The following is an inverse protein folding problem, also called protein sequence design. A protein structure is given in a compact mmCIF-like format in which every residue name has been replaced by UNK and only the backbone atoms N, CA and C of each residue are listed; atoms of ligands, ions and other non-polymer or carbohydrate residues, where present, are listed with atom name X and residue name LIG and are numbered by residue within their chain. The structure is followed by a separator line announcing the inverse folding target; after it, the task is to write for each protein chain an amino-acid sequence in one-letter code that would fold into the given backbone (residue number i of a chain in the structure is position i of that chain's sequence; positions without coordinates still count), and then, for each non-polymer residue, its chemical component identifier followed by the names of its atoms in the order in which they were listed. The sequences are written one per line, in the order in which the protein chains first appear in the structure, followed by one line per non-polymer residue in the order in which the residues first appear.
data_IF_523983761859
#
_entry.id   IF_523983761859
#
_cell.length_a   1.000
_cell.length_b   1.000
_cell.length_c   1.000
_cell.angle_alpha   90.00
_cell.angle_beta   90.00
_cell.angle_gamma   90.00
#
_symmetry.space_group_name_H-M   'P 1'
#
loop_
_entity.id
_entity.type
_entity.pdbx_description
1 polymer ?
#
# COMPACT_ATOMS: atom_id res chain seq x y z
N UNK A 1 15.69 7.99 31.88
CA UNK A 1 15.40 9.03 30.79
C UNK A 1 15.24 9.56 29.83
N UNK A 2 16.22 8.70 28.67
CA UNK A 2 16.16 8.87 27.30
C UNK A 2 14.61 7.86 26.83
N UNK A 3 14.81 6.62 27.64
CA UNK A 3 13.61 5.94 26.51
C UNK A 3 12.14 6.29 26.79
N UNK A 4 11.70 7.38 28.03
CA UNK A 4 10.91 8.46 27.96
C UNK A 4 10.92 9.85 26.72
N UNK A 5 11.71 10.18 26.54
CA UNK A 5 11.90 10.95 26.07
C UNK A 5 11.60 10.28 23.78
N UNK A 6 12.54 9.59 24.09
CA UNK A 6 11.95 8.53 22.80
C UNK A 6 10.37 8.77 22.58
N UNK A 7 10.23 8.24 23.51
CA UNK A 7 8.37 7.46 23.21
C UNK A 7 7.74 8.96 23.27
N UNK A 8 8.21 10.25 24.37
CA UNK A 8 7.04 11.87 23.95
C UNK A 8 7.80 12.42 22.78
N UNK A 9 8.84 12.11 22.06
CA UNK A 9 8.62 12.40 20.42
C UNK A 9 8.01 12.09 19.43
N UNK A 10 7.41 10.65 19.88
CA UNK A 10 6.46 10.04 18.30
C UNK A 10 4.97 10.18 18.95
N UNK A 11 4.69 10.93 20.00
CA UNK A 11 3.38 11.46 20.11
C UNK A 11 3.22 12.66 19.51
N UNK A 12 4.15 13.30 18.92
CA UNK A 12 3.97 15.28 18.04
C UNK A 12 3.34 14.96 17.03
N UNK A 13 3.93 13.84 16.07
CA UNK A 13 3.45 13.76 14.42
C UNK A 13 2.29 12.92 14.58
N UNK A 14 1.22 14.71 13.78
CA UNK A 14 -0.35 13.85 12.98
C UNK A 14 0.01 12.53 12.37
N UNK A 15 -0.66 11.76 12.30
CA UNK A 15 -0.98 10.59 11.60
C UNK A 15 -1.24 11.32 9.87
N UNK A 16 -0.91 10.14 8.75
CA UNK A 16 -1.18 10.39 7.32
C UNK A 16 -2.71 9.82 7.35
N UNK A 17 -2.81 8.57 8.36
CA UNK A 17 -3.63 7.91 8.12
C UNK A 17 -4.10 7.62 9.34
N UNK A 18 -5.32 8.31 9.77
CA UNK A 18 -6.26 7.47 11.07
C UNK A 18 -7.19 6.99 11.16
N UNK A 19 -7.49 5.57 11.78
CA UNK A 19 -8.42 4.79 11.72
C UNK A 19 -9.05 4.48 12.80
N UNK A 20 -10.03 5.04 13.08
CA UNK A 20 -10.89 4.69 14.97
C UNK A 20 -11.99 3.45 14.14
N UNK A 21 -12.26 2.83 15.01
CA UNK A 21 -13.68 1.36 15.23
C UNK A 21 -14.16 1.44 14.28
N UNK A 22 -13.41 1.60 12.76
CA UNK A 22 -14.27 1.30 11.55
C UNK A 22 -14.40 -0.28 11.49
N UNK A 23 -15.86 -0.06 10.90
CA UNK A 23 -16.23 -1.78 10.53
C UNK A 23 -16.81 -1.14 8.97
N UNK A 24 -16.69 -2.10 7.93
CA UNK A 24 -16.93 -2.14 6.30
C UNK A 24 -17.65 -3.34 6.37
N UNK A 25 -18.72 -3.62 5.62
CA UNK A 25 -19.43 -4.56 4.99
C UNK A 25 -19.88 -4.62 3.81
N UNK A 26 -19.32 -5.82 2.74
CA UNK A 26 -19.51 -5.92 1.59
C UNK A 26 -20.52 -7.26 1.15
N UNK A 27 -20.86 -6.62 -0.05
CA UNK A 27 -22.54 -7.84 -0.15
C UNK A 27 -23.16 -8.11 1.23
N UNK A 28 -23.33 -7.19 1.94
CA UNK A 28 -24.71 -7.57 3.29
C UNK A 28 -23.46 -8.39 4.29
N UNK A 29 -21.99 -8.66 4.21
CA UNK A 29 -21.61 -9.61 5.53
C UNK A 29 -20.19 -8.59 5.82
N UNK A 30 -20.18 -8.42 7.14
CA UNK A 30 -19.01 -7.54 7.94
C UNK A 30 -17.65 -8.11 7.44
N UNK A 31 -16.66 -7.60 6.56
CA UNK A 31 -15.37 -8.22 6.20
C UNK A 31 -14.38 -7.67 6.69
N UNK A 32 -14.57 -6.65 7.79
CA UNK A 32 -13.98 -5.61 8.28
C UNK A 32 -14.75 -5.36 10.06
N UNK A 33 -14.22 -5.44 10.81
CA UNK A 33 -14.37 -4.89 12.42
C UNK A 33 -13.47 -4.36 13.07
N UNK A 34 -13.97 -3.27 13.58
CA UNK A 34 -13.49 -2.11 14.84
C UNK A 34 -12.35 -2.10 14.80
N UNK A 35 -11.59 -1.87 13.64
CA UNK A 35 -10.13 -1.41 13.33
C UNK A 35 -9.79 -0.02 13.96
N UNK A 36 -8.52 -0.12 14.23
CA UNK A 36 -8.02 0.92 15.07
C UNK A 36 -6.68 1.01 14.54
N UNK A 37 -6.17 1.56 13.54
CA UNK A 37 -4.68 1.61 13.35
C UNK A 37 -4.40 3.22 13.05
N UNK A 38 -3.22 3.64 12.71
CA UNK A 38 -2.67 5.15 12.50
C UNK A 38 -1.12 4.27 11.49
N UNK A 39 -1.13 5.25 10.70
CA UNK A 39 0.39 5.15 9.99
C UNK A 39 0.59 6.85 9.75
N UNK A 40 2.38 6.83 9.80
CA UNK A 40 2.79 7.75 10.51
C UNK A 40 3.31 8.37 8.65
N UNK A 41 3.58 9.74 8.87
CA UNK A 41 4.61 10.35 8.15
C UNK A 41 5.83 9.68 7.96
N UNK A 42 6.24 8.95 6.72
CA UNK A 42 7.74 8.76 5.78
C UNK A 42 7.65 7.11 6.80
N UNK A 43 6.59 6.48 7.28
CA UNK A 43 6.53 4.94 7.72
C UNK A 43 6.28 3.99 6.51
N UNK A 44 7.00 2.73 6.24
CA UNK A 44 6.51 1.86 5.51
C UNK A 44 6.00 0.45 6.50
N UNK A 45 4.23 0.58 5.89
CA UNK A 45 3.77 -0.05 6.26
C UNK A 45 3.18 -1.19 5.88
N UNK A 46 3.69 -2.50 6.40
CA UNK A 46 3.05 -3.65 5.92
C UNK A 46 1.69 -4.41 6.39
N UNK A 47 0.40 -4.39 5.28
CA UNK A 47 -0.73 -4.78 5.96
C UNK A 47 -0.63 -5.94 5.74
N UNK A 48 -0.90 -7.01 6.09
CA UNK A 48 -0.83 -8.86 5.68
C UNK A 48 -2.12 -9.34 6.19
N UNK A 49 -2.01 -10.66 5.52
CA UNK A 49 -3.41 -11.47 6.01
C UNK A 49 -3.68 -12.68 4.94
N UNK A 50 -4.59 -13.56 5.62
CA UNK A 50 -4.85 -14.35 4.50
C UNK A 50 -6.02 -13.68 3.49
N UNK A 51 -6.38 -14.16 2.56
CA UNK A 51 -7.48 -14.12 1.78
C UNK A 51 -8.60 -14.15 2.19
N UNK A 52 -9.59 -12.80 1.70
CA UNK A 52 -10.74 -12.72 2.53
C UNK A 52 -10.50 -12.00 3.55
N UNK A 53 -9.46 -11.43 3.90
CA UNK A 53 -9.26 -11.04 5.69
C UNK A 53 -9.77 -9.38 5.38
N UNK A 54 -9.66 -9.14 4.31
CA UNK A 54 -10.67 -7.37 4.28
C UNK A 54 -9.47 -6.73 3.86
N UNK A 55 -8.08 -6.48 3.68
CA UNK A 55 -7.53 -5.99 3.09
C UNK A 55 -7.50 -4.77 1.98
N UNK A 56 -7.63 -5.36 1.11
CA UNK A 56 -8.28 -4.68 0.09
C UNK A 56 -9.89 -3.64 0.07
N UNK A 57 -10.60 -4.06 0.90
CA UNK A 57 -11.84 -3.56 1.34
C UNK A 57 -11.29 -2.41 2.48
N UNK A 58 -10.26 -2.43 3.31
CA UNK A 58 -9.48 -1.44 3.57
C UNK A 58 -9.29 -0.36 3.00
N UNK A 59 -8.38 -0.94 2.14
CA UNK A 59 -7.51 0.30 0.90
C UNK A 59 -9.30 1.22 0.40
N UNK A 60 -9.82 0.34 -0.12
CA UNK A 60 -10.90 1.10 -0.79
C UNK A 60 -11.89 1.70 0.06
N UNK A 61 -11.84 1.72 1.33
CA UNK A 61 -12.37 2.59 2.17
C UNK A 61 -11.59 3.89 2.39
N UNK A 62 -10.29 3.69 2.49
CA UNK A 62 -9.48 4.91 2.74
C UNK A 62 -9.32 5.78 1.47
N UNK A 63 -9.72 4.97 0.31
CA UNK A 63 -10.25 5.70 -0.65
C UNK A 63 -11.05 6.17 -1.05
N UNK A 64 -12.28 6.71 -0.47
CA UNK A 64 -13.37 6.74 -0.28
C UNK A 64 -14.00 6.01 -0.96
N UNK A 65 -14.17 4.98 -1.68
CA UNK A 65 -14.57 3.98 -2.58
C UNK A 65 -15.46 3.41 -1.99
N UNK A 66 -15.63 2.68 -0.89
CA UNK A 66 -16.55 1.93 -0.05
C UNK A 66 -16.27 2.65 1.24
N UNK A 67 -18.07 2.62 1.98
CA UNK A 67 -18.49 3.64 2.97
C UNK A 67 -18.41 2.45 4.32
N UNK A 68 -17.94 3.27 5.44
CA UNK A 68 -17.97 2.34 6.71
C UNK A 68 -19.71 2.38 6.96
N UNK A 69 -19.86 1.41 8.10
CA UNK A 69 -21.16 0.84 8.51
C UNK A 69 -21.81 1.72 8.80
N UNK A 70 -22.74 2.06 8.90
CA UNK A 70 -23.47 3.34 9.13
C UNK A 70 -23.80 3.20 10.94
N UNK A 71 -23.89 4.18 11.20
CA UNK A 71 -24.05 4.19 13.00
C UNK A 71 -23.00 3.54 13.83
N UNK A 72 -22.10 2.78 13.26
CA UNK A 72 -21.09 1.83 13.81
C UNK A 72 -20.11 3.10 14.95
N UNK A 73 -20.19 4.30 14.47
CA UNK A 73 -18.85 5.50 14.86
C UNK A 73 -17.53 5.11 14.16
N UNK A 74 -17.39 4.16 12.92
CA UNK A 74 -16.22 4.30 12.60
C UNK A 74 -15.44 5.37 11.74
N UNK A 75 -14.40 5.87 11.91
CA UNK A 75 -13.86 7.05 10.87
C UNK A 75 -12.35 7.08 10.45
N UNK A 76 -12.18 7.49 9.37
CA UNK A 76 -10.99 7.67 8.53
C UNK A 76 -10.97 8.74 8.35
N UNK A 77 -9.76 9.19 9.13
CA UNK A 77 -9.08 10.90 8.89
C UNK A 77 -7.44 10.50 8.43
N UNK A 78 -7.89 11.37 6.65
CA UNK A 78 -6.20 11.70 6.02
C UNK A 78 -6.07 12.69 6.40
N UNK A 79 -4.46 13.01 6.63
CA UNK A 79 -3.55 14.17 6.65
C UNK A 79 -4.38 15.35 7.56
N UNK A 80 -5.21 14.92 8.27
CA UNK A 80 -6.24 15.05 9.44
C UNK A 80 -7.52 15.53 9.37
N UNK A 81 -7.88 15.61 7.92
CA UNK A 81 -9.41 16.00 7.45
C UNK A 81 -9.96 14.11 7.44
N UNK A 82 -11.52 14.49 8.25
CA UNK A 82 -12.45 13.22 8.23
C UNK A 82 -12.72 13.11 6.35
N UNK A 83 -12.20 11.80 6.35
CA UNK A 83 -12.71 10.94 5.27
C UNK A 83 -11.38 11.36 3.82
N UNK A 84 -11.76 11.00 2.86
CA UNK A 84 -10.88 11.19 1.63
C UNK A 84 -11.66 12.42 1.00
N UNK A 85 -10.90 13.91 0.58
CA UNK A 85 -11.28 14.65 0.47
C UNK A 85 -10.71 15.25 -1.12
N UNK A 86 -11.82 16.29 -1.34
CA UNK A 86 -11.03 17.16 -2.82
C UNK A 86 -9.80 16.94 -2.81
N UNK A 87 -9.22 18.17 -1.54
CA UNK A 87 -8.04 18.69 -1.30
C UNK A 87 -7.05 17.38 -1.11
N UNK A 88 -7.17 16.29 -0.67
CA UNK A 88 -6.05 15.37 -1.09
C UNK A 88 -6.29 14.47 -2.37
N UNK A 89 -6.67 14.72 -3.14
CA UNK A 89 -6.50 14.24 -4.58
C UNK A 89 -5.12 14.99 -5.38
N UNK A 90 -4.34 13.62 -5.44
CA UNK A 90 -2.68 13.98 -5.69
C UNK A 90 -2.07 14.34 -4.75
N UNK A 91 -2.48 13.27 -3.30
CA UNK A 91 -1.97 13.20 -2.01
C UNK A 91 -1.30 11.87 -2.22
N UNK A 92 -2.64 11.40 -2.25
CA UNK A 92 -2.34 9.82 -2.71
C UNK A 92 -2.37 9.27 -4.06
N UNK A 93 -0.97 8.23 -3.99
CA UNK A 93 -0.74 7.10 -4.78
C UNK A 93 -0.93 6.32 -4.75
N UNK A 94 -2.48 5.78 -5.89
CA UNK A 94 -2.55 4.76 -5.61
C UNK A 94 -2.37 3.61 -6.80
N UNK A 95 -1.76 2.26 -6.27
CA UNK A 95 -1.45 1.36 -7.00
C UNK A 95 -2.43 0.16 -7.23
N UNK A 96 -3.28 -0.14 -7.62
CA UNK A 96 -4.25 -1.06 -7.77
C UNK A 96 -4.02 -3.03 -7.70
N UNK A 97 -4.00 -3.64 -7.51
CA UNK A 97 -3.22 -5.41 -8.00
C UNK A 97 -3.68 -5.58 -9.22
N UNK A 98 -4.80 -4.80 -10.67
CA UNK A 98 -5.01 -4.88 -11.85
C UNK A 98 -4.10 -4.22 -12.53
N UNK A 99 -3.06 -3.62 -11.67
CA UNK A 99 -2.53 -2.23 -12.36
C UNK A 99 -1.51 -2.81 -13.84
N UNK A 100 -1.63 -4.52 -13.66
CA UNK A 100 -0.60 -5.16 -14.55
C UNK A 100 -1.41 -5.72 -15.89
N UNK A 101 -2.55 -5.56 -15.52
CA UNK A 101 -3.72 -6.36 -16.81
C UNK A 101 -3.74 -5.08 -17.55
N UNK A 102 -2.59 -4.27 -18.65
CA UNK A 102 -3.05 -3.52 -19.78
C UNK A 102 -3.40 -4.56 -20.70
N UNK A 103 -4.35 -4.05 -21.56
CA UNK A 103 -4.26 -4.93 -22.55
C UNK A 103 -3.11 -4.53 -24.12
N UNK A 104 -2.80 -5.60 -24.75
CA UNK A 104 -1.62 -6.40 -24.78
C UNK A 104 -1.87 -5.08 -26.64
N UNK A 105 -2.75 -4.89 -27.06
CA UNK A 105 -3.32 -4.21 -28.44
C UNK A 105 -3.29 -2.81 -28.20
N UNK A 106 -2.61 -2.28 -26.82
CA UNK A 106 -2.71 -0.80 -26.60
C UNK A 106 -1.19 -0.38 -27.00
N UNK A 107 -1.25 0.52 -27.73
CA UNK A 107 0.38 0.65 -27.88
C UNK A 107 0.58 2.13 -27.41
N UNK A 108 0.83 1.93 -25.99
CA UNK A 108 0.72 3.07 -25.33
C UNK A 108 2.13 3.13 -24.64
N UNK A 109 3.13 3.95 -24.51
CA UNK A 109 4.65 4.43 -24.07
C UNK A 109 4.70 4.27 -22.39
N UNK A 110 5.65 3.92 -21.56
CA UNK A 110 5.90 4.00 -20.39
C UNK A 110 5.89 5.42 -19.83
N UNK A 111 6.33 6.70 -20.44
CA UNK A 111 6.11 7.92 -20.47
C UNK A 111 4.73 8.09 -20.80
N UNK A 112 3.67 7.89 -21.65
CA UNK A 112 2.71 8.30 -21.65
C UNK A 112 1.53 8.08 -20.31
N UNK A 113 1.67 6.22 -19.90
CA UNK A 113 1.53 6.42 -18.55
C UNK A 113 1.44 6.49 -17.91
N UNK A 114 3.06 7.40 -17.16
CA UNK A 114 3.57 7.82 -16.16
C UNK A 114 2.94 9.44 -16.15
N UNK A 115 2.99 9.96 -17.27
CA UNK A 115 1.94 11.36 -17.82
C UNK A 115 0.64 11.25 -16.93
N UNK A 116 -0.16 10.47 -17.26
CA UNK A 116 -1.64 10.20 -16.80
C UNK A 116 -1.46 10.26 -15.47
N UNK A 117 -0.53 10.18 -14.54
CA UNK A 117 -0.42 10.08 -13.01
C UNK A 117 -1.23 11.69 -12.85
N UNK A 118 -0.18 12.76 -13.70
CA UNK A 118 0.36 14.17 -13.43
C UNK A 118 -1.38 14.74 -13.64
N UNK A 119 -2.26 13.93 -14.02
CA UNK A 119 -3.74 14.48 -14.77
C UNK A 119 -4.46 14.49 -13.17
N UNK A 120 -4.78 15.61 -12.21
CA UNK A 120 -5.03 15.48 -10.82
C UNK A 120 -5.72 16.94 -11.22
N UNK A 121 -6.96 17.04 -10.00
CA UNK A 121 -7.60 18.53 -10.31
C UNK A 121 -6.81 19.61 -9.96
N UNK A 122 -5.69 19.57 -9.34
CA UNK A 122 -4.56 20.88 -9.18
C UNK A 122 -3.92 20.79 -10.36
N UNK A 123 -3.93 20.08 -11.25
CA UNK A 123 -3.13 20.15 -12.77
C UNK A 123 -3.85 20.41 -13.94
N UNK A 124 -4.59 21.06 -13.54
CA UNK A 124 -6.17 21.53 -14.84
C UNK A 124 -5.72 22.86 -14.84
N UNK A 125 -4.51 23.71 -13.98
CA UNK A 125 -4.36 24.98 -14.51
C UNK A 125 -3.94 25.11 -15.72
N UNK A 126 -4.20 26.08 -16.98
CA UNK A 126 -3.72 26.75 -18.27
C UNK A 126 -2.15 26.71 -18.35
N UNK A 127 -1.28 26.61 -17.71
CA UNK A 127 0.31 26.29 -17.37
C UNK A 127 0.66 25.19 -17.86
N UNK A 128 0.16 24.15 -17.57
CA UNK A 128 0.32 23.26 -17.47
C UNK A 128 1.74 21.75 -18.32
N UNK A 129 1.83 22.54 -19.37
CA UNK A 129 2.78 20.75 -19.98
C UNK A 129 3.90 20.76 -19.72
N UNK A 130 4.93 22.09 -19.60
CA UNK A 130 6.38 21.79 -18.98
C UNK A 130 6.41 21.27 -17.51
N UNK A 131 5.56 21.81 -16.89
CA UNK A 131 5.31 20.83 -15.51
C UNK A 131 5.05 19.50 -14.71
N UNK A 132 3.77 19.22 -16.20
CA UNK A 132 3.48 17.79 -16.14
C UNK A 132 4.70 16.85 -16.98
N UNK A 133 5.54 17.28 -17.60
CA UNK A 133 6.50 16.56 -18.24
C UNK A 133 7.47 16.71 -16.91
N UNK A 134 8.11 17.65 -16.17
CA UNK A 134 8.77 17.77 -15.90
C UNK A 134 8.56 16.80 -14.22
N UNK A 135 7.38 16.41 -13.66
CA UNK A 135 6.80 15.56 -12.65
C UNK A 135 7.72 14.28 -13.09
N UNK A 136 6.49 14.39 -14.60
CA UNK A 136 6.94 12.53 -15.58
C UNK A 136 7.62 11.92 -15.16
N UNK A 137 9.22 13.06 -15.79
CA UNK A 137 10.54 12.34 -15.94
C UNK A 137 10.64 12.54 -14.23
N UNK A 138 10.89 12.96 -13.32
CA UNK A 138 11.22 13.19 -12.18
C UNK A 138 10.68 11.78 -11.58
N UNK A 139 9.48 11.19 -11.89
CA UNK A 139 9.22 9.94 -11.27
C UNK A 139 9.99 8.36 -12.34
N UNK A 140 10.15 9.27 -13.43
CA UNK A 140 10.77 8.28 -14.06
C UNK A 140 12.21 7.84 -13.68
N UNK A 141 13.01 8.70 -13.24
CA UNK A 141 14.67 8.84 -12.17
C UNK A 141 14.16 8.21 -11.66
N UNK A 142 12.95 8.34 -10.73
CA UNK A 142 13.12 7.57 -8.84
C UNK A 142 12.67 6.08 -8.81
N UNK A 143 12.14 5.93 -10.13
CA UNK A 143 11.56 4.20 -10.63
C UNK A 143 13.24 3.60 -11.04
N UNK A 144 13.80 4.37 -11.88
CA UNK A 144 15.24 3.91 -12.29
C UNK A 144 14.71 3.24 -14.00
N UNK A 145 13.78 3.80 -14.33
CA UNK A 145 13.06 3.64 -15.83
C UNK A 145 13.31 4.66 -16.71
N UNK A 146 13.93 5.73 -16.44
CA UNK A 146 14.36 6.94 -17.89
C UNK A 146 14.69 6.38 -19.29
N UNK A 147 15.39 5.25 -19.56
CA UNK A 147 15.94 4.70 -20.38
C UNK A 147 14.92 3.59 -21.28
N UNK A 148 13.92 3.56 -20.67
CA UNK A 148 12.46 2.58 -21.21
C UNK A 148 11.49 3.53 -21.50
N UNK A 149 11.47 5.08 -20.89
CA UNK A 149 10.57 5.55 -21.08
C UNK A 149 9.89 5.87 -22.57
N UNK A 150 10.64 5.55 -23.27
CA UNK A 150 10.01 5.81 -24.79
C UNK A 150 9.75 4.23 -25.01
N UNK A 151 9.26 3.22 -24.27
CA UNK A 151 9.49 2.10 -24.92
C UNK A 151 7.67 1.21 -24.78
N UNK A 152 7.33 0.53 -25.51
CA UNK A 152 5.62 0.54 -25.72
C UNK A 152 5.65 -0.31 -24.07
N UNK A 153 4.54 -0.50 -23.21
CA UNK A 153 4.82 -0.94 -22.18
C UNK A 153 4.41 -2.70 -22.30
N UNK A 154 3.75 -3.57 -23.54
CA UNK A 154 3.48 -4.12 -24.16
C UNK A 154 5.14 -5.21 -24.44
N UNK A 155 6.53 -4.55 -24.34
CA UNK A 155 7.71 -5.03 -24.08
C UNK A 155 8.25 -5.03 -22.77
N UNK A 156 7.58 -4.23 -21.60
CA UNK A 156 8.37 -4.60 -20.25
C UNK A 156 7.98 -5.83 -19.55
N UNK A 157 9.28 -5.74 -18.83
CA UNK A 157 9.02 -7.25 -18.06
C UNK A 157 7.67 -6.68 -16.70
N UNK A 158 7.37 -8.02 -16.04
CA UNK A 158 6.16 -7.81 -15.17
C UNK A 158 7.34 -7.14 -13.63
N UNK A 159 8.38 -6.67 -13.60
CA UNK A 159 9.04 -5.81 -12.88
C UNK A 159 8.89 -4.36 -13.16
N UNK A 160 9.40 -3.93 -14.70
CA UNK A 160 9.46 -2.90 -14.94
C UNK A 160 8.08 -2.46 -15.50
N UNK A 161 7.13 -3.51 -15.69
CA UNK A 161 5.13 -2.75 -15.13
C UNK A 161 5.43 -2.49 -14.40
N UNK A 162 5.30 -3.04 -13.28
CA UNK A 162 5.10 -2.66 -12.02
C UNK A 162 5.63 -1.00 -11.60
N UNK A 163 7.11 -1.32 -11.93
CA UNK A 163 7.77 0.28 -11.38
C UNK A 163 6.75 1.32 -12.62
N UNK A 164 6.47 0.93 -13.77
CA UNK A 164 6.03 1.96 -14.85
C UNK A 164 4.53 2.75 -13.79
N UNK A 165 3.80 1.49 -13.42
CA UNK A 165 2.46 1.56 -12.21
C UNK A 165 3.00 3.02 -11.47
N UNK A 166 3.86 2.10 -10.69
CA UNK A 166 4.40 3.06 -9.16
C UNK A 166 4.97 4.46 -9.63
N UNK A 167 5.55 4.54 -10.32
CA UNK A 167 6.09 6.18 -11.43
C UNK A 167 5.04 6.90 -11.76
N UNK A 168 3.54 5.99 -12.16
CA UNK A 168 2.54 6.86 -12.34
C UNK A 168 1.61 7.52 -11.23
N UNK A 169 1.74 6.61 -9.87
CA UNK A 169 1.66 7.45 -8.85
C UNK A 169 2.07 8.41 -8.03
N UNK A 170 3.53 8.40 -7.99
CA UNK A 170 4.22 9.20 -8.31
C UNK A 170 4.48 10.35 -8.83
N UNK A 171 4.19 10.61 -10.15
CA UNK A 171 3.46 11.41 -10.59
C UNK A 171 2.66 12.29 -10.40
N UNK A 172 1.70 11.98 -9.60
CA UNK A 172 0.86 12.41 -8.42
C UNK A 172 1.40 13.73 -7.62
N UNK A 173 2.44 13.74 -7.36
CA UNK A 173 3.09 14.22 -6.31
C UNK A 173 2.76 14.04 -5.12
N UNK A 174 2.93 12.76 -4.83
CA UNK A 174 2.28 11.69 -3.54
C UNK A 174 2.75 11.62 -2.47
N UNK A 175 2.13 12.23 -1.38
CA UNK A 175 2.83 11.76 -0.05
C UNK A 175 2.67 10.28 0.93
N UNK A 176 1.70 9.93 -0.17
CA UNK A 176 1.32 8.62 0.72
C UNK A 176 1.06 7.77 -0.40
N UNK A 177 1.67 6.43 -0.31
CA UNK A 177 1.09 5.39 -1.56
C UNK A 177 0.52 4.07 -0.83
N UNK A 178 -0.42 4.08 -1.66
CA UNK A 178 -0.94 3.16 -1.09
C UNK A 178 -1.23 2.02 -2.42
N UNK A 179 -0.54 0.12 -1.99
CA UNK A 179 -0.10 -0.54 -3.03
C UNK A 179 -1.09 -1.62 -2.71
N UNK A 180 -1.94 -2.50 -3.29
CA UNK A 180 -2.18 -3.55 -3.06
C UNK A 180 -1.77 -4.61 -4.05
N UNK A 181 -0.78 -5.60 -3.45
CA UNK A 181 -0.51 -6.61 -3.98
C UNK A 181 0.51 -6.28 -5.07
N UNK A 182 1.28 -5.52 -4.71
CA UNK A 182 2.10 -4.84 -5.51
C UNK A 182 3.25 -6.10 -6.52
N UNK A 183 3.82 -6.95 -5.87
CA UNK A 183 4.49 -8.25 -5.83
C UNK A 183 4.13 -9.31 -6.76
N UNK A 184 2.56 -9.52 -6.91
CA UNK A 184 1.69 -10.49 -7.89
C UNK A 184 2.00 -10.27 -8.82
N UNK A 185 2.63 -11.73 -9.36
CA UNK A 185 3.51 -11.79 -10.56
C UNK A 185 4.56 -11.43 -11.62
N UNK A 186 5.49 -10.64 -10.44
CA UNK A 186 6.67 -10.43 -10.28
C UNK A 186 7.90 -11.78 -9.78
N UNK A 187 8.84 -12.21 -10.75
CA UNK A 187 9.83 -12.45 -10.46
C UNK A 187 10.49 -12.13 -9.21
N UNK A 188 11.24 -13.29 -8.77
CA UNK A 188 12.18 -13.17 -7.02
C UNK A 188 12.92 -11.80 -7.44
N UNK A 189 14.21 -12.10 -8.23
CA UNK A 189 15.21 -10.73 -8.38
C UNK A 189 14.27 -9.27 -8.73
N UNK A 190 13.46 -8.89 -9.42
CA UNK A 190 12.36 -7.97 -9.28
C UNK A 190 11.17 -7.47 -8.60
N UNK A 191 11.04 -8.61 -7.79
CA UNK A 191 10.38 -8.30 -5.99
C UNK A 191 11.59 -7.70 -5.04
N UNK A 192 12.38 -8.24 -4.91
CA UNK A 192 13.71 -7.60 -4.35
C UNK A 192 14.56 -6.40 -4.53
N UNK A 193 14.49 -6.18 -5.94
CA UNK A 193 14.43 -4.51 -6.48
C UNK A 193 13.31 -3.78 -6.30
N UNK A 194 12.12 -4.35 -6.48
CA UNK A 194 10.90 -3.14 -5.92
C UNK A 194 11.07 -3.23 -4.45
N UNK A 195 10.95 -4.06 -3.85
CA UNK A 195 10.92 -4.27 -2.20
C UNK A 195 11.91 -2.84 -1.91
N UNK A 196 13.12 -2.73 -2.44
CA UNK A 196 14.26 -1.43 -1.90
C UNK A 196 13.98 -0.41 -2.45
N UNK A 197 13.30 -0.52 -3.88
CA UNK A 197 12.90 1.14 -4.49
C UNK A 197 11.92 1.54 -3.36
N UNK A 198 11.10 0.70 -2.37
CA UNK A 198 9.78 1.39 -2.23
C UNK A 198 10.48 1.87 -0.31
N UNK A 199 11.79 1.09 -0.45
CA UNK A 199 12.02 1.51 1.31
C UNK A 199 13.20 2.31 0.68
N UNK A 200 13.38 2.82 -0.07
CA UNK A 200 14.64 4.05 -0.72
C UNK A 200 13.50 5.13 -0.81
N UNK A 201 12.44 5.04 -1.47
CA UNK A 201 11.19 6.20 -1.38
C UNK A 201 10.98 6.58 0.13
N UNK A 202 10.54 5.96 0.82
CA UNK A 202 10.72 6.11 2.37
C UNK A 202 11.14 6.72 2.94
N UNK A 203 12.99 6.38 2.76
CA UNK A 203 13.93 6.82 3.37
C UNK A 203 14.64 8.42 2.98
N UNK A 204 14.60 8.26 1.26
CA UNK A 204 15.32 9.35 0.63
C UNK A 204 14.25 10.49 0.25
N UNK A 205 13.02 10.18 0.12
CA UNK A 205 11.68 10.81 -0.21
C UNK A 205 11.29 11.62 0.69
N UNK A 206 10.94 10.85 2.22
CA UNK A 206 10.03 11.02 3.31
C UNK A 206 8.49 10.57 2.61
N UNK A 207 8.55 9.40 1.85
CA UNK A 207 7.44 8.43 1.09
C UNK A 207 6.58 8.01 2.25
N UNK A 208 5.53 8.25 2.16
CA UNK A 208 4.55 7.19 3.71
C UNK A 208 4.25 6.07 3.02
N UNK A 209 4.22 4.48 3.14
CA UNK A 209 3.79 3.75 1.99
C UNK A 209 2.65 2.71 3.10
N UNK A 210 1.72 2.46 2.52
CA UNK A 210 0.77 1.43 3.02
C UNK A 210 1.10 0.14 1.96
N UNK A 211 1.30 -0.64 2.37
CA UNK A 211 1.37 -1.72 1.08
C UNK A 211 0.50 -2.95 1.74
N UNK A 212 0.06 -3.45 0.90
CA UNK A 212 -0.90 -5.08 0.74
C UNK A 212 -0.13 -6.21 0.44
N UNK A 213 0.34 -7.28 1.23
CA UNK A 213 0.42 -8.17 0.96
C UNK A 213 0.24 -9.26 1.38
N UNK A 214 0.03 -10.67 0.59
CA UNK A 214 -0.41 -12.26 1.48
C UNK A 214 1.26 -12.69 1.27
N UNK A 215 2.30 -12.30 1.04
CA UNK A 215 4.06 -12.57 1.06
C UNK A 215 4.52 -12.10 2.31
N UNK A 216 4.36 -12.80 3.35
CA UNK A 216 5.03 -12.28 4.54
C UNK A 216 6.13 -12.00 4.59
N UNK A 217 6.99 -13.08 4.18
CA UNK A 217 8.17 -13.04 4.16
C UNK A 217 8.81 -11.73 3.60
N UNK A 218 8.60 -11.71 2.28
CA UNK A 218 9.08 -10.62 1.67
C UNK A 218 8.55 -9.28 1.87
N UNK A 219 7.56 -8.98 2.28
CA UNK A 219 7.28 -7.64 2.97
C UNK A 219 8.01 -7.32 4.38
N UNK A 220 8.00 -8.14 5.35
CA UNK A 220 9.04 -8.20 6.34
C UNK A 220 9.98 -7.61 6.79
N UNK A 221 10.57 -7.67 5.27
CA UNK A 221 12.37 -7.63 4.92
C UNK A 221 12.34 -6.31 4.83
N UNK A 222 11.33 -5.63 3.99
CA UNK A 222 11.11 -3.95 3.86
C UNK A 222 10.41 -2.91 4.94
N UNK A 223 9.43 -3.57 5.24
CA UNK A 223 8.46 -2.72 6.00
C UNK A 223 9.22 -2.43 7.31
N UNK A 224 8.84 -1.00 7.80
CA UNK A 224 9.22 -1.02 9.45
C UNK A 224 8.28 -1.45 10.37
N UNK A 225 7.14 -1.96 10.23
CA UNK A 225 5.66 -2.07 10.66
C UNK A 225 5.26 -3.05 9.99
N UNK A 226 4.40 -4.05 10.46
CA UNK A 226 3.64 -4.75 9.93
C UNK A 226 2.27 -4.93 10.63
N UNK A 227 1.23 -4.85 10.40
CA UNK A 227 -0.16 -5.13 10.74
C UNK A 227 -0.61 -6.30 10.02
N UNK A 228 -0.72 -7.42 10.90
CA UNK A 228 -1.58 -8.43 10.17
C UNK A 228 -3.40 -8.20 10.30
N UNK A 229 -3.90 -8.53 9.67
CA UNK A 229 -5.49 -8.37 9.37
C UNK A 229 -6.15 -9.67 9.33
N UNK A 230 -6.86 -10.04 10.48
CA UNK A 230 -7.94 -11.19 9.72
C UNK A 230 -9.55 -10.92 10.58
N UNK A 231 -9.96 -10.39 10.13
CA UNK A 231 -11.83 -9.88 10.61
C UNK A 231 -11.35 -8.52 11.28
N UNK A 232 -10.08 -8.38 12.12
CA UNK A 232 -9.50 -7.41 12.83
C UNK A 232 -8.01 -7.94 13.14
N UNK A 233 -7.55 -6.21 13.58
CA UNK A 233 -6.04 -6.60 13.81
C UNK A 233 -6.15 -7.42 14.58
N UNK A 234 -5.03 -7.99 14.58
CA UNK A 234 -4.25 -9.20 15.19
C UNK A 234 -2.92 -9.06 15.44
N UNK A 235 -1.78 -8.64 15.25
CA UNK A 235 -1.00 -7.77 14.97
C UNK A 235 -0.31 -6.58 14.46
N UNK A 236 0.18 -5.79 15.34
CA UNK A 236 0.27 -3.90 14.86
C UNK A 236 1.70 -4.02 15.53
N UNK A 237 2.77 -3.90 15.42
CA UNK A 237 4.52 -3.98 15.71
C UNK A 237 5.12 -3.72 14.50
N UNK A 238 6.49 -3.86 15.28
CA UNK A 238 7.89 -3.93 14.41
C UNK A 238 7.70 -4.90 13.44
N UNK A 239 8.56 -4.60 12.22
CA UNK A 239 8.53 -5.99 11.40
C UNK A 239 9.81 -7.10 12.15
N UNK A 240 10.36 -6.99 12.92
CA UNK A 240 11.04 -7.74 14.14
C UNK A 240 10.60 -8.60 15.33
N UNK A 241 9.18 -7.66 15.53
CA UNK A 241 8.73 -8.45 16.93
C UNK A 241 7.71 -9.29 15.95
N UNK A 242 7.34 -9.54 14.69
CA UNK A 242 6.40 -10.36 14.16
C UNK A 242 6.69 -11.87 14.49
N UNK A 243 5.67 -12.53 15.50
CA UNK A 243 5.82 -13.86 15.48
C UNK A 243 5.30 -14.97 14.27
N UNK A 244 6.07 -15.66 14.73
CA UNK A 244 6.28 -16.82 13.43
C UNK A 244 4.94 -17.41 13.20
N UNK A 245 4.87 -18.01 12.07
CA UNK A 245 3.55 -18.36 11.27
C UNK A 245 2.99 -19.46 12.20
N UNK A 246 3.23 -20.28 13.20
CA UNK A 246 2.87 -21.28 14.13
C UNK A 246 2.06 -20.34 15.12
N UNK A 247 3.11 -19.64 15.67
CA UNK A 247 2.14 -18.63 17.03
C UNK A 247 1.12 -17.67 15.97
N UNK A 248 1.13 -17.21 14.91
CA UNK A 248 0.00 -16.63 14.11
C UNK A 248 -1.39 -17.71 13.59
N UNK A 249 -0.85 -18.95 13.51
CA UNK A 249 -1.78 -19.92 13.64
C UNK A 249 -2.34 -20.28 14.68
N UNK A 250 -1.65 -20.06 15.88
CA UNK A 250 -2.55 -20.09 17.01
C UNK A 250 -3.09 -18.94 17.72
N UNK A 251 -3.15 -17.45 17.04
CA UNK A 251 -4.54 -16.69 16.81
C UNK A 251 -5.35 -16.99 15.86
N UNK A 252 -5.10 -17.50 15.06
CA UNK A 252 -6.01 -17.95 14.13
C UNK A 252 -7.25 -18.79 14.88
N UNK A 253 -7.20 -19.64 16.48
CA UNK A 253 -8.17 -20.45 17.04
C UNK A 253 -8.13 -21.57 16.12
N UNK A 254 -6.97 -21.88 15.10
CA UNK A 254 -6.72 -23.08 14.62
C UNK A 254 -6.00 -24.26 15.81
N UNK A 255 -6.70 -24.84 16.48
CA UNK A 255 -6.01 -26.11 17.24
C UNK A 255 -5.52 -27.05 16.14
N UNK A 256 -3.94 -27.18 16.51
CA UNK A 256 -3.53 -28.26 15.14
C UNK A 256 -4.62 -29.38 15.26
N UNK A 257 -4.80 -30.02 14.05
CA UNK A 257 -5.34 -31.09 13.75
C UNK A 257 -3.95 -32.02 13.74
N UNK A 258 -4.12 -32.83 14.97
CA UNK A 258 -2.95 -34.26 15.01
C UNK A 258 -3.51 -34.67 13.80
N UNK A 259 -2.27 -34.62 12.87
CA UNK A 259 -2.05 -36.11 12.23
C UNK A 259 -2.17 -37.58 12.61
N UNK A 260 -3.50 -38.63 12.97
CA UNK A 260 -3.20 -39.52 13.98
C UNK A 260 -3.14 -40.76 12.62
N UNK A 261 -1.41 -40.71 12.52
CA UNK A 261 -1.57 -41.65 11.91
C UNK A 261 -1.13 -43.09 12.65
N UNK A 262 -2.80 -43.56 12.86
CA UNK A 262 -2.62 -44.50 13.67
C UNK A 262 -2.06 -45.94 12.46
N UNK A 263 -0.76 -46.44 13.30
CA UNK A 263 -0.48 -47.61 12.56
C UNK A 263 -1.69 -48.60 13.28
N UNK A 264 -2.06 -49.07 12.44
CA UNK A 264 -2.78 -50.46 12.45
C UNK A 264 -2.42 -51.93 11.52
N UNK A 265 -2.17 -52.81 12.60
CA UNK A 265 -1.46 -53.79 12.23
C UNK A 265 -2.51 -54.87 10.68
#
# INVERSE_FOLDING_TARGET
MELSAAAERRESVTPVLQIRDLSVARSGEVVIQEINLDVRKGEFVGLVGPNGSGKTTLLLTILGLLEPIPNTGGEVRLFGNDGFSKSDHGRIGWVPQAGSKIPNHIRITVREIVRLGTLNSRSLSVFGGSSINLRAERALEMVGLVDKADSEISRLSGGELQRTIIARALASEADFLLLDEPLVGVDLPSRNSLLKLLDDLCHQENMTILMVSHDLTAISQAAHRIIYLEGGVRFDGPSEDLPDLSSLAGLRGITHVHDDHGHGH
#
